data_IF_581531265859
#
_entry.id   IF_581531265859
#
_cell.length_a   1.000
_cell.length_b   1.000
_cell.length_c   1.000
_cell.angle_alpha   90.00
_cell.angle_beta   90.00
_cell.angle_gamma   90.00
#
_symmetry.space_group_name_H-M   'P 1'
#
loop_
_entity.id
_entity.type
_entity.pdbx_description
1 polymer ?
#
# COMPACT_ATOMS: atom_id res chain seq x y z
N UNK A 1 -15.73 -30.60 -59.94
CA UNK A 1 -16.45 -30.39 -59.09
C UNK A 1 -15.99 -30.19 -57.59
N UNK A 2 -15.91 -29.36 -56.83
CA UNK A 2 -16.54 -29.46 -55.23
C UNK A 2 -15.69 -30.76 -54.14
N UNK A 3 -15.03 -29.79 -53.74
CA UNK A 3 -15.35 -29.71 -51.67
C UNK A 3 -15.24 -30.49 -50.84
N UNK A 4 -14.07 -29.75 -49.92
CA UNK A 4 -13.99 -29.82 -48.75
C UNK A 4 -12.99 -30.73 -48.01
N UNK A 5 -11.56 -30.40 -47.89
CA UNK A 5 -11.27 -30.78 -46.36
C UNK A 5 -10.83 -29.78 -45.47
N UNK A 6 -11.59 -29.74 -44.47
CA UNK A 6 -11.68 -28.02 -43.54
C UNK A 6 -11.66 -28.84 -41.80
N UNK A 7 -10.65 -28.51 -41.65
CA UNK A 7 -10.35 -28.45 -39.87
C UNK A 7 -9.11 -29.30 -39.38
N UNK A 8 -8.47 -27.96 -39.38
CA UNK A 8 -6.67 -28.53 -39.37
C UNK A 8 -5.94 -27.06 -38.68
N UNK A 9 -6.65 -25.54 -38.67
CA UNK A 9 -6.06 -24.15 -38.08
C UNK A 9 -5.88 -24.48 -37.09
N UNK A 10 -4.93 -25.30 -35.95
CA UNK A 10 -4.27 -24.15 -35.03
C UNK A 10 -3.67 -23.33 -35.53
N UNK A 11 -4.32 -22.02 -35.57
CA UNK A 11 -2.90 -20.87 -35.65
C UNK A 11 -2.42 -20.52 -34.11
N UNK A 12 -1.38 -20.88 -34.61
CA UNK A 12 -0.05 -20.84 -33.60
C UNK A 12 0.03 -19.97 -33.67
N UNK A 13 -0.37 -18.39 -33.73
CA UNK A 13 0.46 -17.08 -34.01
C UNK A 13 1.28 -16.87 -32.38
N UNK A 14 2.39 -17.67 -32.35
CA UNK A 14 3.39 -16.80 -31.26
C UNK A 14 4.12 -15.53 -32.58
N UNK A 15 3.36 -14.55 -32.37
CA UNK A 15 4.27 -12.99 -31.97
C UNK A 15 4.45 -12.60 -31.12
N UNK A 16 5.00 -12.39 -30.13
CA UNK A 16 6.17 -11.34 -29.39
C UNK A 16 5.41 -9.90 -30.57
N UNK A 17 4.61 -9.01 -29.69
CA UNK A 17 4.72 -7.86 -30.01
C UNK A 17 5.06 -6.88 -28.79
N UNK A 18 5.97 -6.96 -28.69
CA UNK A 18 6.56 -5.08 -27.69
C UNK A 18 5.91 -4.42 -26.59
N UNK A 19 6.04 -4.23 -25.37
CA UNK A 19 7.40 -3.78 -25.03
C UNK A 19 6.78 -2.60 -25.14
N UNK A 20 5.84 -1.92 -25.45
CA UNK A 20 5.63 -0.29 -25.70
C UNK A 20 4.02 -0.03 -24.97
N UNK A 21 3.75 -1.15 -24.53
CA UNK A 21 2.27 -0.25 -23.53
C UNK A 21 2.65 0.79 -22.92
N UNK A 22 3.67 1.80 -22.55
CA UNK A 22 3.96 2.59 -22.11
C UNK A 22 2.85 3.68 -22.50
N UNK A 23 1.97 3.55 -23.57
CA UNK A 23 1.18 4.48 -24.34
C UNK A 23 0.09 4.06 -23.80
N UNK A 24 -0.35 4.60 -22.55
CA UNK A 24 -2.32 5.78 -22.05
C UNK A 24 -2.26 5.04 -20.48
N UNK A 25 -1.13 5.64 -20.06
CA UNK A 25 -1.60 6.08 -18.55
C UNK A 25 -2.50 7.17 -18.88
N UNK A 26 -3.75 7.31 -18.70
CA UNK A 26 -4.40 8.27 -18.66
C UNK A 26 -4.38 9.24 -18.02
N UNK A 27 -3.65 10.46 -18.75
CA UNK A 27 -3.94 11.84 -18.09
C UNK A 27 -4.26 11.83 -16.79
N UNK A 28 -5.52 11.79 -16.95
CA UNK A 28 -6.69 12.13 -15.18
C UNK A 28 -6.07 10.98 -14.41
N UNK A 29 -4.89 10.07 -14.18
CA UNK A 29 -4.16 9.09 -13.04
C UNK A 29 -3.39 9.91 -12.60
N UNK A 30 -2.79 11.17 -13.91
CA UNK A 30 -0.95 11.61 -13.15
C UNK A 30 -1.19 12.91 -12.93
N UNK A 31 -2.31 13.93 -13.75
CA UNK A 31 -2.85 15.22 -13.37
C UNK A 31 -3.38 15.24 -11.90
N UNK A 32 -2.98 16.18 -10.96
CA UNK A 32 -4.02 15.90 -9.68
C UNK A 32 -5.64 16.46 -10.23
N UNK A 33 -6.40 15.42 -10.05
CA UNK A 33 -7.93 15.78 -9.97
C UNK A 33 -7.86 17.24 -8.50
N UNK A 34 -8.93 18.07 -9.03
CA UNK A 34 -9.38 19.19 -8.00
C UNK A 34 -10.26 18.53 -6.93
N UNK A 35 -10.00 18.66 -5.66
CA UNK A 35 -11.04 18.14 -4.48
C UNK A 35 -11.94 17.97 -4.46
N UNK A 36 -12.64 18.60 -5.26
CA UNK A 36 -14.12 18.81 -5.89
C UNK A 36 -14.40 17.55 -6.93
N UNK A 37 -13.85 16.85 -7.02
CA UNK A 37 -14.13 15.66 -7.84
C UNK A 37 -15.59 15.20 -7.34
N UNK A 38 -16.81 14.91 -8.42
CA UNK A 38 -17.67 14.58 -8.42
C UNK A 38 -17.51 12.62 -8.10
N UNK A 39 -18.41 12.43 -7.59
CA UNK A 39 -18.88 11.00 -7.27
C UNK A 39 -19.03 9.92 -8.76
N UNK A 40 -19.21 10.38 -9.58
CA UNK A 40 -19.20 9.93 -11.02
C UNK A 40 -17.54 9.78 -11.46
N UNK A 41 -16.85 10.67 -11.18
CA UNK A 41 -15.58 10.69 -11.55
C UNK A 41 -14.68 9.75 -10.38
N UNK A 42 -14.74 9.25 -9.50
CA UNK A 42 -14.31 8.30 -8.55
C UNK A 42 -14.91 7.09 -9.34
N UNK A 43 -16.14 7.15 -9.40
CA UNK A 43 -16.46 5.43 -9.91
C UNK A 43 -15.95 5.54 -11.28
N UNK A 44 -15.70 6.20 -12.15
CA UNK A 44 -15.31 6.28 -13.85
C UNK A 44 -13.60 5.72 -13.22
N UNK A 45 -13.22 6.49 -12.41
CA UNK A 45 -11.31 6.24 -12.02
C UNK A 45 -11.40 4.39 -12.01
N UNK A 46 -11.88 4.37 -10.81
CA UNK A 46 -12.40 2.61 -10.02
C UNK A 46 -12.61 1.57 -11.25
N UNK A 47 -13.66 2.25 -12.13
CA UNK A 47 -14.16 1.02 -13.57
C UNK A 47 -12.89 1.06 -14.12
N UNK A 48 -11.80 2.28 -14.80
CA UNK A 48 -10.80 1.80 -15.63
C UNK A 48 -9.91 1.34 -14.62
N UNK A 49 -9.28 1.49 -13.79
CA UNK A 49 -8.16 0.93 -12.77
C UNK A 49 -8.22 -0.66 -12.74
N UNK A 50 -10.02 -0.89 -12.47
CA UNK A 50 -10.18 -2.49 -12.45
C UNK A 50 -9.25 -2.83 -14.12
N UNK A 51 -10.10 -2.73 -15.17
CA UNK A 51 -9.40 -3.15 -16.88
C UNK A 51 -7.75 -3.06 -16.82
N UNK A 52 -7.19 -2.56 -15.82
CA UNK A 52 -5.62 -2.44 -15.72
C UNK A 52 -4.91 -4.11 -15.76
N UNK A 53 -4.16 -4.50 -16.27
CA UNK A 53 -3.72 -5.51 -15.99
C UNK A 53 -2.44 -5.15 -15.07
N UNK A 54 -2.05 -6.09 -13.88
CA UNK A 54 -0.95 -5.66 -13.00
C UNK A 54 -0.14 -5.10 -13.36
N UNK A 55 0.89 -5.31 -14.88
CA UNK A 55 1.95 -4.55 -15.48
C UNK A 55 1.62 -3.10 -14.50
N UNK A 56 0.67 -2.77 -15.95
CA UNK A 56 0.09 -1.40 -16.06
C UNK A 56 -0.54 -1.00 -14.22
N UNK A 57 -0.85 -1.38 -13.55
CA UNK A 57 -1.19 -1.03 -12.04
C UNK A 57 -0.11 -0.94 -11.48
N UNK A 58 1.38 -1.97 -11.71
CA UNK A 58 2.90 -1.14 -11.28
C UNK A 58 3.12 0.01 -11.70
N UNK A 59 3.34 0.24 -12.83
CA UNK A 59 3.85 1.23 -13.24
C UNK A 59 2.82 2.79 -12.64
N UNK A 60 1.53 2.33 -13.20
CA UNK A 60 0.82 3.50 -12.83
C UNK A 60 1.20 3.76 -11.07
N UNK A 61 0.96 2.52 -10.16
CA UNK A 61 1.66 3.11 -8.62
C UNK A 61 2.29 4.24 -8.60
N UNK A 62 3.58 4.16 -9.11
CA UNK A 62 5.21 4.66 -9.12
C UNK A 62 4.11 6.62 -9.83
N UNK A 63 3.15 6.78 -10.79
CA UNK A 63 3.25 7.62 -11.33
C UNK A 63 1.98 8.58 -10.85
N UNK A 64 1.42 7.97 -10.18
CA UNK A 64 0.16 8.24 -9.97
C UNK A 64 0.11 9.43 -8.77
N UNK A 65 -1.42 10.05 -9.02
CA UNK A 65 -1.73 11.37 -8.04
C UNK A 65 -2.59 10.79 -6.91
N UNK A 66 -2.44 11.70 -6.27
CA UNK A 66 -2.90 11.30 -4.66
C UNK A 66 -4.42 10.14 -4.44
N UNK A 67 -5.23 10.54 -5.36
CA UNK A 67 -6.32 9.57 -5.29
C UNK A 67 -5.94 8.25 -5.81
N UNK A 68 -5.34 7.97 -6.66
CA UNK A 68 -5.14 6.91 -7.32
C UNK A 68 -3.88 6.23 -6.33
N UNK A 69 -2.96 6.82 -5.94
CA UNK A 69 -2.24 5.87 -4.89
C UNK A 69 -2.96 5.54 -3.78
N UNK A 70 -3.84 6.17 -3.31
CA UNK A 70 -4.69 5.69 -2.21
C UNK A 70 -5.63 4.76 -2.82
N UNK A 71 -6.37 4.42 -3.74
CA UNK A 71 -6.47 2.85 -4.10
C UNK A 71 -5.93 1.93 -4.26
N UNK A 72 -4.72 2.07 -5.33
CA UNK A 72 -3.45 0.99 -4.98
C UNK A 72 -2.74 0.53 -4.04
N UNK A 73 -2.73 1.25 -2.58
CA UNK A 73 -2.11 0.90 -1.65
C UNK A 73 -3.08 -0.41 -0.96
N UNK A 74 -4.32 -0.13 -1.29
CA UNK A 74 -4.93 -1.23 -0.62
C UNK A 74 -5.47 -2.67 -1.60
N UNK A 75 -4.83 -2.42 -2.91
CA UNK A 75 -4.99 -3.83 -3.87
C UNK A 75 -4.32 -5.03 -3.14
N UNK A 76 -5.29 -6.62 -3.08
CA UNK A 76 -5.00 -7.68 -2.76
C UNK A 76 -3.38 -7.77 -3.13
N UNK A 77 -3.04 -7.41 -4.16
CA UNK A 77 -1.52 -8.53 -4.96
C UNK A 77 -0.90 -7.50 -4.42
N UNK A 78 0.10 -7.99 -3.55
CA UNK A 78 1.60 -7.16 -2.89
C UNK A 78 2.35 -6.33 -3.55
N UNK A 79 2.86 -6.52 -5.05
CA UNK A 79 3.30 -6.14 -5.95
C UNK A 79 3.27 -4.94 -6.23
N UNK A 80 1.32 -4.67 -6.26
CA UNK A 80 1.13 -3.16 -6.39
C UNK A 80 1.16 -2.50 -5.74
N UNK A 81 0.79 -2.93 -4.41
CA UNK A 81 0.63 -1.98 -3.03
C UNK A 81 2.19 -1.23 -2.70
N UNK A 82 3.28 -2.64 -2.86
CA UNK A 82 4.61 -2.29 -2.73
C UNK A 82 5.26 -1.11 -3.49
N UNK A 83 4.66 -1.14 -5.15
CA UNK A 83 5.29 -0.22 -5.76
C UNK A 83 4.33 1.17 -5.65
N UNK A 84 3.35 1.63 -4.52
CA UNK A 84 2.54 2.94 -4.74
C UNK A 84 3.61 3.56 -3.05
N UNK A 85 4.27 2.45 -2.39
CA UNK A 85 5.49 3.28 -1.78
C UNK A 85 6.97 3.58 -2.74
N UNK A 86 7.13 3.34 -3.68
CA UNK A 86 8.41 3.99 -4.68
C UNK A 86 7.83 5.05 -4.93
N UNK A 87 6.51 5.75 -5.32
CA UNK A 87 6.17 6.65 -5.56
C UNK A 87 6.90 8.26 -5.40
N UNK A 88 7.80 9.16 -5.93
CA UNK A 88 8.35 10.60 -5.57
C UNK A 88 7.50 11.26 -4.77
N UNK A 89 5.92 11.40 -5.63
CA UNK A 89 5.25 12.32 -4.48
C UNK A 89 4.27 11.80 -3.67
N UNK A 90 4.86 10.52 -3.19
CA UNK A 90 4.64 10.66 -1.69
C UNK A 90 4.77 11.56 -0.72
N UNK A 91 3.80 11.64 0.11
CA UNK A 91 4.19 12.52 1.45
C UNK A 91 4.00 11.69 3.06
N UNK A 92 4.52 12.24 4.08
CA UNK A 92 4.75 11.99 4.84
C UNK A 92 2.89 11.83 5.58
N UNK A 93 2.17 12.76 5.60
CA UNK A 93 0.89 12.95 5.57
C UNK A 93 0.21 11.29 4.68
N UNK A 94 0.51 11.12 4.21
CA UNK A 94 -0.05 9.73 3.27
C UNK A 94 0.62 8.13 3.87
N UNK A 95 1.50 8.26 4.16
CA UNK A 95 2.26 7.21 5.00
C UNK A 95 1.89 6.99 6.44
N UNK A 96 1.91 8.48 6.94
CA UNK A 96 0.97 8.07 8.19
C UNK A 96 -0.37 7.57 8.11
N UNK A 97 -1.31 8.21 7.41
CA UNK A 97 -3.02 7.34 7.23
C UNK A 97 -2.75 5.86 6.81
N UNK A 98 -1.67 5.70 5.54
CA UNK A 98 -1.43 3.97 5.53
C UNK A 98 -0.92 3.58 7.10
N UNK A 99 -0.09 3.73 7.61
CA UNK A 99 0.24 3.24 9.16
C UNK A 99 -1.28 3.15 9.66
N UNK A 100 -2.17 4.12 9.38
CA UNK A 100 -3.05 3.92 10.58
C UNK A 100 -4.49 2.31 9.98
N UNK A 101 -4.08 2.89 9.27
CA UNK A 101 -5.00 1.27 8.10
C UNK A 101 -5.19 0.26 8.68
N UNK A 102 -6.22 -0.65 8.98
CA UNK A 102 -6.27 -1.81 9.46
C UNK A 102 -6.51 -2.98 8.18
N UNK A 103 -6.64 -2.54 6.89
CA UNK A 103 -6.77 -3.14 5.56
C UNK A 103 -5.38 -3.20 5.12
N UNK A 104 -4.57 -2.58 5.12
CA UNK A 104 -3.74 -3.04 4.54
C UNK A 104 -2.68 -4.44 4.90
N UNK A 105 -2.07 -4.69 3.33
CA UNK A 105 -1.02 -5.79 3.77
C UNK A 105 0.03 -5.64 5.03
N UNK A 106 0.30 -6.43 5.19
CA UNK A 106 1.37 -6.62 6.91
C UNK A 106 2.33 -6.41 5.80
N UNK A 107 2.89 -6.38 4.65
CA UNK A 107 3.89 -6.68 4.02
C UNK A 107 4.27 -5.30 3.30
N UNK A 108 3.47 -4.30 3.39
CA UNK A 108 3.39 -2.69 3.03
C UNK A 108 3.79 -2.04 4.55
N UNK A 109 2.81 -2.36 5.36
CA UNK A 109 3.33 -1.64 6.84
C UNK A 109 4.83 -2.37 7.05
N UNK A 110 5.23 -3.27 6.98
CA UNK A 110 6.18 -4.10 7.35
C UNK A 110 7.69 -2.97 6.21
N UNK A 111 7.39 -2.71 4.74
CA UNK A 111 7.98 -1.84 4.08
C UNK A 111 8.23 -0.44 4.22
N UNK A 112 6.79 -0.19 5.08
CA UNK A 112 6.82 1.38 5.79
C UNK A 112 8.34 1.66 6.97
N UNK A 113 7.67 0.12 7.83
CA UNK A 113 8.82 0.23 8.86
C UNK A 113 10.14 0.27 8.82
N UNK A 114 10.73 -0.65 7.35
CA UNK A 114 12.09 -0.40 6.90
C UNK A 114 13.24 0.70 6.42
N UNK A 115 11.97 1.62 5.72
CA UNK A 115 12.48 2.79 5.08
C UNK A 115 12.29 3.61 6.29
N UNK A 116 14.03 4.29 6.27
CA UNK A 116 14.27 5.53 7.75
C UNK A 116 13.65 6.83 7.48
N UNK A 117 13.09 6.90 5.98
CA UNK A 117 12.77 8.21 5.85
C UNK A 117 11.57 8.58 6.23
N UNK A 118 10.37 7.26 6.52
CA UNK A 118 9.67 7.46 7.61
C UNK A 118 9.82 7.07 8.38
N UNK A 119 10.24 6.38 9.41
CA UNK A 119 10.32 6.10 10.55
C UNK A 119 11.13 7.04 11.33
N UNK A 120 11.56 7.88 11.33
CA UNK A 120 12.10 9.40 11.67
C UNK A 120 10.95 10.18 12.28
N UNK A 121 9.75 10.13 12.08
CA UNK A 121 8.83 10.88 11.86
C UNK A 121 7.93 9.95 13.57
N UNK A 122 7.48 10.71 14.46
CA UNK A 122 7.69 9.75 15.51
C UNK A 122 5.75 9.56 14.92
N UNK A 123 4.81 9.90 14.64
CA UNK A 123 3.93 9.84 14.86
C UNK A 123 3.34 8.83 13.73
N UNK A 124 4.12 8.38 12.50
CA UNK A 124 4.08 6.79 11.71
C UNK A 124 4.68 6.32 12.52
N UNK A 125 5.81 6.01 13.30
CA UNK A 125 6.25 4.81 13.99
C UNK A 125 5.47 4.66 15.02
N UNK A 126 4.63 5.47 15.87
CA UNK A 126 3.39 4.92 16.73
C UNK A 126 2.32 4.33 15.84
N UNK A 127 1.72 5.03 14.73
CA UNK A 127 0.42 4.55 14.08
C UNK A 127 1.27 3.31 13.73
N UNK A 128 1.94 2.52 13.41
CA UNK A 128 2.42 1.46 12.73
C UNK A 128 2.60 0.44 14.11
N UNK A 129 3.22 0.82 15.36
CA UNK A 129 2.64 0.16 16.51
C UNK A 129 1.61 -0.46 16.49
N UNK A 130 0.78 0.93 17.19
CA UNK A 130 -0.57 0.30 17.25
C UNK A 130 -1.39 -0.02 16.45
N UNK A 131 -1.12 -0.38 15.07
CA UNK A 131 -1.98 -1.36 14.16
C UNK A 131 -1.92 -2.67 14.34
N UNK A 132 -2.71 -3.52 14.36
CA UNK A 132 -2.48 -4.84 15.16
C UNK A 132 -2.10 -5.63 13.27
N UNK A 133 -1.72 -4.72 12.39
CA UNK A 133 -1.49 -5.44 10.94
C UNK A 133 0.18 -5.56 10.89
N UNK A 134 0.50 -4.75 11.80
CA UNK A 134 1.87 -4.55 11.66
C UNK A 134 2.58 -5.47 12.48
N UNK A 135 3.82 -6.68 11.75
CA UNK A 135 4.30 -7.39 12.14
C UNK A 135 4.74 -7.30 13.88
N UNK A 136 4.81 -8.25 14.81
CA UNK A 136 4.74 -7.98 16.02
C UNK A 136 6.26 -7.36 16.27
N UNK A 137 7.29 -8.40 15.38
CA UNK A 137 8.82 -8.12 15.69
C UNK A 137 9.21 -6.36 15.53
N UNK A 138 8.28 -5.68 14.16
CA UNK A 138 8.40 -4.29 14.08
C UNK A 138 8.38 -3.85 15.06
N UNK A 139 6.91 -4.21 15.71
CA UNK A 139 5.94 -3.24 16.68
C UNK A 139 6.81 -3.55 18.27
N UNK A 140 7.59 -4.59 18.34
CA UNK A 140 8.04 -4.66 19.80
C UNK A 140 9.59 -3.98 19.93
N UNK A 141 10.20 -3.87 18.02
CA UNK A 141 11.77 -3.14 18.21
C UNK A 141 11.14 -1.52 18.94
N UNK A 142 10.17 -1.17 18.56
CA UNK A 142 10.11 0.44 17.76
C UNK A 142 9.29 1.04 19.63
N UNK A 143 8.73 -0.13 20.36
CA UNK A 143 8.38 0.10 21.38
C UNK A 143 9.27 0.99 22.54
N UNK A 144 10.78 0.71 22.35
CA UNK A 144 11.88 1.45 23.15
C UNK A 144 12.18 2.93 23.17
N UNK A 145 11.26 2.94 21.45
CA UNK A 145 11.31 4.86 21.26
C UNK A 145 10.07 5.66 21.12
N UNK A 146 9.58 5.02 21.87
CA UNK A 146 7.97 5.60 22.21
C UNK A 146 7.88 6.38 23.51
N UNK A 147 7.38 7.35 23.55
CA UNK A 147 6.79 7.81 25.01
C UNK A 147 6.22 7.34 25.98
N UNK A 148 6.25 7.61 26.57
CA UNK A 148 5.48 6.89 28.11
C UNK A 148 4.45 6.68 28.12
N UNK A 149 3.37 8.16 28.04
CA UNK A 149 1.76 8.26 27.48
C UNK A 149 1.66 7.37 26.33
N UNK A 150 2.24 7.45 25.43
CA UNK A 150 1.72 6.33 24.53
C UNK A 150 1.90 4.72 24.89
N UNK A 151 2.88 4.64 25.47
CA UNK A 151 2.93 3.65 25.99
C UNK A 151 1.82 2.79 26.94
N UNK A 152 1.25 3.74 27.78
CA UNK A 152 0.02 3.39 29.08
C UNK A 152 -1.03 2.99 27.57
N UNK A 153 -1.28 3.69 26.73
CA UNK A 153 -1.70 3.58 25.82
C UNK A 153 -1.70 2.67 24.75
N UNK A 154 -0.53 1.97 24.84
CA UNK A 154 -0.91 0.75 23.96
C UNK A 154 -0.82 -0.34 24.87
N UNK A 155 -0.69 -0.38 25.88
CA UNK A 155 -0.79 -1.46 27.18
C UNK A 155 -2.67 -1.70 27.33
N UNK A 156 -3.04 -0.59 27.16
CA UNK A 156 -4.92 -0.83 27.67
C UNK A 156 -5.33 -0.99 26.27
N UNK A 157 -4.81 -1.53 24.77
CA UNK A 157 -5.51 -1.39 23.60
C UNK A 157 -5.76 -2.89 23.52
N UNK A 158 -6.74 -2.74 23.46
CA UNK A 158 -7.30 -4.06 23.30
C UNK A 158 -7.49 -5.21 21.85
N UNK A 159 -7.57 -3.91 20.80
CA UNK A 159 -7.25 -4.62 19.12
C UNK A 159 -5.87 -5.25 19.39
N UNK A 160 -4.42 -4.75 20.09
CA UNK A 160 -3.61 -4.97 20.34
C UNK A 160 -3.16 -6.71 21.02
N UNK A 161 -2.14 -7.11 20.05
CA UNK A 161 -1.50 -8.59 20.55
C UNK A 161 -1.15 -8.50 22.21
N UNK A 162 -1.55 -8.72 22.93
CA UNK A 162 -1.16 -9.45 24.63
C UNK A 162 0.02 -9.63 24.33
N UNK A 163 0.99 -9.64 23.86
CA UNK A 163 2.60 -10.19 23.55
C UNK A 163 3.07 -8.49 23.57
N UNK A 164 2.71 -7.71 22.56
CA UNK A 164 2.85 -6.28 22.30
C UNK A 164 2.43 -5.75 23.64
N UNK A 165 1.31 -5.54 24.31
CA UNK A 165 0.72 -5.32 24.93
C UNK A 165 1.74 -5.21 26.50
N UNK A 166 2.48 -6.66 26.74
CA UNK A 166 3.13 -7.00 27.80
C UNK A 166 4.39 -6.48 26.90
N UNK A 167 5.24 -6.42 26.35
CA UNK A 167 6.13 -5.89 25.86
C UNK A 167 6.65 -4.28 26.45
N UNK A 168 5.27 -3.62 26.15
CA UNK A 168 4.88 -2.27 26.22
C UNK A 168 4.92 -2.09 27.82
N UNK A 169 4.46 -3.06 28.21
CA UNK A 169 4.53 -2.73 30.06
C UNK A 169 5.45 -3.24 31.22
N UNK A 170 6.56 -3.75 30.11
CA UNK A 170 8.10 -3.79 30.46
C UNK A 170 8.75 -2.82 30.10
N UNK A 171 8.56 -2.46 28.94
CA UNK A 171 9.74 -1.09 28.65
C UNK A 171 9.55 0.40 29.82
N UNK A 172 8.01 0.66 30.34
CA UNK A 172 7.09 1.35 31.63
C UNK A 172 8.29 0.83 32.28
N UNK A 173 7.92 -0.38 32.93
CA UNK A 173 8.77 -0.55 33.93
C UNK A 173 10.79 -0.61 34.33
N UNK A 174 10.97 -0.63 32.95
CA UNK A 174 12.15 -0.85 33.13
C UNK A 174 12.77 0.76 33.33
N UNK A 175 12.12 1.62 33.15
CA UNK A 175 12.25 3.20 32.86
C UNK A 175 12.21 3.98 33.94
N UNK A 176 11.08 3.27 34.92
CA UNK A 176 11.10 3.93 36.49
C UNK A 176 11.57 3.58 37.52
N UNK A 177 12.97 2.28 37.15
CA UNK A 177 13.42 1.71 37.85
C UNK A 177 14.90 2.94 37.51
#
# INVERSE_FOLDING_TARGET
MDVQINQGERVFEERSADGTAAASILPEFVDDLPETASEEKWQNIYGKLSRLNTQQKIRLAQLANLPVRMMLIQNPIKVISLAVLKNPKLTESEVFRYAQQKNLLDDVLAAIAKDPKWIRNYPIKLALVSNPKTPLTISVNFLAHLHDNDLKDLCRDKNLSSVLRRAAQQVLLKRKK
#
